data_IF_905167072945
#
_entry.id   IF_905167072945
#
_cell.length_a   1.000
_cell.length_b   1.000
_cell.length_c   1.000
_cell.angle_alpha   90.00
_cell.angle_beta   90.00
_cell.angle_gamma   90.00
#
_symmetry.space_group_name_H-M   'P 1'
#
loop_
_entity.id
_entity.type
_entity.pdbx_description
1 polymer ?
#
# COMPACT_ATOMS: atom_id res chain seq x y z
N UNK A 1 -48.56 -1.43 -50.06
CA UNK A 1 -48.83 -1.21 -48.71
C UNK A 1 -47.96 -2.34 -47.76
N UNK A 2 -46.53 -1.57 -47.88
CA UNK A 2 -45.38 -2.52 -47.24
C UNK A 2 -44.46 -1.43 -46.96
N UNK A 3 -43.69 -0.84 -45.95
CA UNK A 3 -43.50 -0.78 -44.80
C UNK A 3 -43.32 0.14 -43.80
N UNK A 4 -44.23 0.15 -42.46
CA UNK A 4 -43.88 1.12 -41.13
C UNK A 4 -42.86 0.13 -40.71
N UNK A 5 -42.72 -0.88 -40.56
CA UNK A 5 -41.35 -1.61 -40.29
C UNK A 5 -40.16 -1.46 -40.05
N UNK A 6 -40.03 -0.24 -41.24
CA UNK A 6 -38.49 0.23 -41.27
C UNK A 6 -37.73 0.45 -40.31
N UNK A 7 -37.44 -0.15 -38.90
CA UNK A 7 -36.83 -0.52 -37.53
C UNK A 7 -35.36 0.65 -38.18
N UNK A 8 -35.49 1.96 -37.46
CA UNK A 8 -34.07 2.59 -37.36
C UNK A 8 -33.22 1.30 -36.46
N UNK A 9 -32.60 0.26 -37.55
CA UNK A 9 -31.23 -0.40 -36.80
C UNK A 9 -30.19 1.18 -36.90
N UNK A 10 -30.32 2.32 -37.40
CA UNK A 10 -29.83 3.23 -37.24
C UNK A 10 -28.96 3.50 -35.90
N UNK A 11 -28.23 3.26 -35.79
CA UNK A 11 -26.72 3.64 -34.70
C UNK A 11 -27.44 2.95 -33.48
N UNK A 12 -27.18 1.83 -32.94
CA UNK A 12 -27.09 1.46 -31.69
C UNK A 12 -26.48 2.62 -31.09
N UNK A 13 -27.50 3.46 -30.04
CA UNK A 13 -26.90 4.27 -29.35
C UNK A 13 -25.39 3.82 -28.44
N UNK A 14 -24.83 4.91 -27.72
CA UNK A 14 -23.50 4.77 -26.89
C UNK A 14 -24.65 3.96 -25.88
N UNK A 15 -23.66 2.43 -25.57
CA UNK A 15 -23.64 1.43 -24.72
C UNK A 15 -22.76 1.33 -23.66
N UNK A 16 -23.55 0.77 -21.96
CA UNK A 16 -22.34 0.74 -21.23
C UNK A 16 -22.65 1.31 -19.37
N UNK A 17 -21.96 1.30 -19.15
CA UNK A 17 -22.05 2.36 -17.56
C UNK A 17 -21.22 3.66 -17.54
N UNK A 18 -22.87 4.84 -17.19
CA UNK A 18 -21.97 6.03 -17.27
C UNK A 18 -21.84 6.80 -16.28
N UNK A 19 -21.92 6.17 -15.35
CA UNK A 19 -21.84 6.61 -13.51
C UNK A 19 -20.52 5.88 -12.99
N UNK A 20 -19.33 7.21 -12.84
CA UNK A 20 -18.22 7.23 -12.68
C UNK A 20 -18.18 8.25 -11.32
N UNK A 21 -17.24 7.59 -10.16
CA UNK A 21 -16.64 8.73 -9.51
C UNK A 21 -16.52 7.49 -8.21
N UNK A 22 -16.25 8.55 -6.62
CA UNK A 22 -16.07 7.81 -5.65
C UNK A 22 -17.39 7.31 -5.50
N UNK A 23 -17.06 5.46 -4.56
CA UNK A 23 -17.43 4.98 -3.71
C UNK A 23 -17.86 5.49 -2.37
N UNK A 24 -18.80 6.16 -1.48
CA UNK A 24 -18.64 6.14 -0.65
C UNK A 24 -19.48 6.20 0.33
N UNK A 25 -19.53 5.51 2.35
CA UNK A 25 -20.82 5.95 2.75
C UNK A 25 -20.84 6.78 3.89
N UNK A 26 -21.74 7.43 4.58
CA UNK A 26 -21.24 8.06 5.88
C UNK A 26 -20.78 7.73 7.56
N UNK A 27 -21.46 6.48 7.47
CA UNK A 27 -20.91 5.28 8.92
C UNK A 27 -21.30 4.28 8.31
N UNK A 28 -20.87 3.30 8.88
CA UNK A 28 -21.21 1.52 8.54
C UNK A 28 -22.56 1.47 8.64
N UNK A 29 -23.44 1.90 8.76
CA UNK A 29 -24.80 1.66 8.64
C UNK A 29 -25.24 2.23 7.64
N UNK A 30 -25.23 3.21 7.16
CA UNK A 30 -25.52 4.12 6.18
C UNK A 30 -25.43 3.48 4.24
N UNK A 31 -26.45 3.65 3.55
CA UNK A 31 -26.04 2.74 1.94
C UNK A 31 -24.83 3.46 1.67
N UNK A 32 -24.32 2.59 0.86
CA UNK A 32 -22.97 3.44 -0.01
C UNK A 32 -23.84 3.77 -1.72
N UNK A 33 -22.88 5.25 -1.54
CA UNK A 33 -23.34 5.94 -2.64
C UNK A 33 -21.90 6.45 -3.66
N UNK A 34 -22.37 5.94 -4.89
CA UNK A 34 -21.19 6.87 -5.73
C UNK A 34 -21.58 8.47 -6.11
N UNK A 35 -20.64 9.49 -5.48
CA UNK A 35 -20.48 10.88 -6.16
C UNK A 35 -20.17 10.67 -7.71
N UNK A 36 -21.38 11.39 -8.43
CA UNK A 36 -21.17 11.74 -10.19
C UNK A 36 -20.32 13.01 -10.59
N UNK A 37 -20.37 13.18 -11.35
CA UNK A 37 -19.30 14.39 -12.05
C UNK A 37 -20.49 15.58 -11.91
N UNK A 38 -21.71 15.34 -11.67
CA UNK A 38 -22.14 16.75 -11.55
C UNK A 38 -22.39 16.97 -9.56
N UNK A 39 -21.87 16.28 -9.04
CA UNK A 39 -22.21 16.44 -7.61
C UNK A 39 -23.28 15.92 -7.03
N UNK A 40 -23.98 15.44 -7.90
CA UNK A 40 -25.19 14.45 -7.23
C UNK A 40 -24.39 13.12 -6.87
N UNK A 41 -25.36 12.30 -5.69
CA UNK A 41 -25.15 11.03 -5.63
C UNK A 41 -25.73 9.86 -5.75
N UNK A 42 -25.64 8.48 -6.31
CA UNK A 42 -26.41 7.49 -6.64
C UNK A 42 -26.55 6.43 -5.64
N UNK A 43 -26.96 5.28 -5.24
CA UNK A 43 -27.16 4.41 -4.81
C UNK A 43 -26.09 3.38 -5.69
N UNK A 44 -25.21 2.49 -4.92
CA UNK A 44 -24.13 2.06 -5.40
C UNK A 44 -23.64 0.66 -4.58
N UNK A 45 -23.43 -0.16 -4.51
CA UNK A 45 -23.20 -1.42 -3.32
C UNK A 45 -21.76 -0.97 -3.46
N UNK A 46 -20.79 -0.86 -2.32
CA UNK A 46 -19.59 -0.76 -1.90
C UNK A 46 -18.94 -2.40 -2.13
N UNK A 47 -17.68 -2.09 -3.30
CA UNK A 47 -17.09 -3.85 -3.58
C UNK A 47 -16.08 -4.25 -1.94
N UNK A 48 -16.46 -5.48 -2.36
CA UNK A 48 -15.65 -5.37 -1.16
C UNK A 48 -14.01 -5.40 -1.03
N UNK A 49 -13.10 -5.30 -0.29
CA UNK A 49 -11.66 -4.85 -0.55
C UNK A 49 -11.80 -3.69 -1.14
N UNK A 50 -12.05 -2.49 -1.42
CA UNK A 50 -12.37 -1.39 -2.18
C UNK A 50 -10.74 -1.23 -2.45
N UNK A 51 -9.97 -1.41 -1.80
CA UNK A 51 -8.27 -0.77 -2.18
C UNK A 51 -7.95 -1.15 -3.01
N UNK A 52 -8.48 -2.15 -3.59
CA UNK A 52 -7.45 -2.91 -4.76
C UNK A 52 -7.91 -2.07 -5.84
N UNK A 53 -7.40 -1.54 -6.94
CA UNK A 53 -7.85 -0.64 -8.30
C UNK A 53 -7.08 -0.56 -9.22
N UNK A 54 -7.76 -0.65 -10.43
CA UNK A 54 -6.59 -0.53 -12.06
C UNK A 54 -7.62 -0.34 -12.49
N UNK A 55 -6.63 0.79 -13.77
CA UNK A 55 -7.40 0.90 -14.87
C UNK A 55 -7.20 -0.17 -16.02
N UNK A 56 -8.60 -0.17 -16.49
CA UNK A 56 -8.45 -0.96 -17.80
C UNK A 56 -9.27 0.33 -19.53
N UNK A 57 -8.28 0.12 -20.07
CA UNK A 57 -8.57 0.36 -21.13
C UNK A 57 -8.08 -0.38 -22.88
N UNK A 58 -8.88 -0.48 -23.60
CA UNK A 58 -9.12 -1.43 -24.07
C UNK A 58 -8.18 -0.84 -25.63
N UNK A 59 -6.65 -1.07 -26.20
CA UNK A 59 -6.60 -0.62 -27.56
C UNK A 59 -7.06 -0.71 -28.54
N UNK A 60 -6.67 0.83 -29.09
CA UNK A 60 -7.51 0.64 -30.17
C UNK A 60 -8.67 1.82 -29.85
N UNK A 61 -9.34 1.36 -29.11
CA UNK A 61 -10.96 2.09 -28.82
C UNK A 61 -10.69 3.49 -28.56
N UNK A 62 -11.51 3.97 -29.51
CA UNK A 62 -11.51 5.32 -29.80
C UNK A 62 -12.09 6.17 -28.49
N UNK A 63 -11.69 7.32 -28.32
CA UNK A 63 -12.20 8.04 -27.07
C UNK A 63 -14.03 8.14 -28.04
N UNK A 64 -14.80 8.45 -26.61
CA UNK A 64 -16.66 8.63 -26.82
C UNK A 64 -16.41 10.14 -27.80
N UNK A 65 -16.80 10.00 -28.47
CA UNK A 65 -17.60 11.23 -28.99
C UNK A 65 -18.82 11.94 -29.05
N UNK A 66 -19.10 13.13 -28.63
CA UNK A 66 -20.11 13.74 -27.62
C UNK A 66 -20.61 15.38 -28.53
N UNK A 67 -21.43 15.81 -28.96
CA UNK A 67 -21.99 17.08 -29.29
C UNK A 67 -21.68 17.52 -27.90
N UNK A 68 -21.35 19.11 -27.81
CA UNK A 68 -21.34 19.52 -26.80
C UNK A 68 -22.64 19.91 -25.88
N UNK A 69 -24.41 20.12 -26.87
CA UNK A 69 -25.26 19.58 -26.11
C UNK A 69 -25.32 18.18 -25.58
N UNK A 70 -24.97 17.56 -26.15
CA UNK A 70 -24.82 15.45 -25.59
C UNK A 70 -24.52 16.09 -24.25
N UNK A 71 -22.87 16.02 -24.21
CA UNK A 71 -22.16 16.22 -23.06
C UNK A 71 -22.77 17.47 -21.64
N UNK A 72 -23.61 18.31 -22.13
CA UNK A 72 -24.10 18.90 -21.52
C UNK A 72 -25.65 18.75 -20.88
N UNK A 73 -26.10 17.44 -21.69
CA UNK A 73 -27.30 16.88 -20.90
C UNK A 73 -26.76 15.71 -20.00
N UNK A 74 -25.85 15.08 -20.32
CA UNK A 74 -25.02 13.66 -19.80
C UNK A 74 -24.73 14.22 -18.75
N UNK A 75 -23.70 15.59 -18.35
CA UNK A 75 -23.55 15.96 -17.27
C UNK A 75 -24.91 16.54 -16.32
N UNK A 76 -25.50 16.50 -17.07
CA UNK A 76 -27.55 17.03 -15.97
C UNK A 76 -27.56 15.74 -15.63
N UNK A 77 -27.33 14.69 -16.16
CA UNK A 77 -27.83 13.45 -15.34
C UNK A 77 -26.80 12.67 -14.51
N UNK A 78 -25.17 13.65 -14.33
CA UNK A 78 -24.49 12.87 -13.61
C UNK A 78 -23.83 11.47 -14.47
N UNK A 79 -23.92 11.72 -15.69
CA UNK A 79 -23.49 10.66 -16.68
C UNK A 79 -21.96 11.05 -17.07
N UNK A 80 -20.95 10.27 -17.44
CA UNK A 80 -20.13 10.89 -18.05
C UNK A 80 -19.63 9.70 -19.04
N UNK A 81 -19.45 9.39 -20.42
CA UNK A 81 -19.07 8.09 -20.76
C UNK A 81 -17.66 8.11 -21.31
N UNK A 82 -16.82 6.95 -20.59
CA UNK A 82 -15.90 7.15 -21.30
C UNK A 82 -15.28 5.69 -21.79
N UNK A 83 -14.44 5.07 -22.57
CA UNK A 83 -13.35 4.30 -23.39
C UNK A 83 -13.21 3.59 -22.60
N UNK A 84 -13.04 3.92 -21.19
CA UNK A 84 -12.03 3.15 -20.17
C UNK A 84 -12.51 3.11 -19.08
N UNK A 85 -12.25 1.65 -18.00
CA UNK A 85 -12.77 1.46 -16.98
C UNK A 85 -11.81 1.61 -15.64
N UNK A 86 -12.23 1.86 -14.49
CA UNK A 86 -11.54 1.87 -13.35
C UNK A 86 -12.40 0.47 -12.75
N UNK A 87 -11.64 -0.73 -12.52
CA UNK A 87 -11.77 -1.83 -11.62
C UNK A 87 -11.56 -1.32 -10.27
N UNK A 88 -12.32 -2.12 -9.71
CA UNK A 88 -12.34 -1.96 -7.95
C UNK A 88 -12.59 -3.02 -7.35
N UNK A 89 -12.06 -3.29 -6.45
CA UNK A 89 -12.62 -4.49 -5.44
C UNK A 89 -11.52 -5.76 -5.08
N UNK A 90 -12.16 -6.55 -4.44
CA UNK A 90 -11.27 -8.00 -4.57
C UNK A 90 -11.73 -8.70 -5.88
N UNK A 91 -10.70 -9.32 -6.28
CA UNK A 91 -10.71 -9.84 -7.47
C UNK A 91 -10.98 -8.88 -8.83
N UNK A 92 -10.81 -7.68 -8.49
CA UNK A 92 -11.55 -6.46 -9.69
C UNK A 92 -12.98 -6.91 -10.03
N UNK A 93 -13.87 -5.69 -9.55
CA UNK A 93 -15.53 -6.20 -9.53
C UNK A 93 -16.00 -5.47 -11.44
N UNK A 94 -17.00 -6.18 -12.09
CA UNK A 94 -17.28 -5.26 -13.40
C UNK A 94 -18.99 -6.16 -12.26
N UNK A 95 -19.66 -4.87 -12.75
CA UNK A 95 -21.18 -4.86 -12.42
C UNK A 95 -21.34 -5.81 -11.35
N UNK A 96 -20.56 -5.10 -10.16
CA UNK A 96 -20.95 -5.81 -8.94
C UNK A 96 -20.48 -7.08 -8.85
N UNK A 97 -19.84 -7.48 -9.60
CA UNK A 97 -19.39 -9.09 -10.11
C UNK A 97 -18.02 -9.40 -10.08
N UNK A 98 -17.36 -10.09 -9.15
CA UNK A 98 -15.67 -10.52 -9.06
C UNK A 98 -15.31 -10.99 -10.17
N UNK A 99 -14.44 -10.78 -10.94
CA UNK A 99 -13.91 -11.42 -12.31
C UNK A 99 -13.04 -12.62 -11.79
N UNK A 100 -12.74 -12.64 -10.44
CA UNK A 100 -12.25 -13.76 -10.14
C UNK A 100 -10.44 -14.02 -11.06
N UNK A 101 -9.74 -13.13 -11.51
CA UNK A 101 -8.87 -12.47 -12.17
C UNK A 101 -8.95 -11.18 -12.70
N UNK A 102 -7.89 -10.87 -13.54
CA UNK A 102 -8.15 -9.50 -14.52
C UNK A 102 -8.55 -9.56 -16.10
N UNK A 103 -8.93 -8.21 -16.50
CA UNK A 103 -8.86 -8.10 -18.25
C UNK A 103 -7.81 -7.94 -18.85
N UNK A 104 -7.58 -9.18 -19.46
CA UNK A 104 -6.75 -8.78 -20.76
C UNK A 104 -7.00 -8.28 -22.15
N UNK A 105 -6.47 -7.46 -22.69
CA UNK A 105 -6.86 -7.27 -23.95
C UNK A 105 -5.81 -7.52 -25.45
N UNK A 106 -5.95 -8.40 -26.04
CA UNK A 106 -5.82 -9.36 -26.59
C UNK A 106 -5.38 -8.38 -28.11
N UNK A 107 -4.34 -8.68 -28.96
CA UNK A 107 -4.17 -7.71 -29.89
C UNK A 107 -5.05 -7.77 -31.48
N UNK A 108 -6.58 -8.79 -31.24
CA UNK A 108 -7.08 -9.10 -32.27
C UNK A 108 -8.24 -8.26 -31.56
N UNK A 109 -8.36 -7.36 -30.28
CA UNK A 109 -9.54 -6.45 -29.63
C UNK A 109 -10.14 -7.44 -29.02
N UNK A 110 -10.23 -9.04 -28.98
CA UNK A 110 -10.59 -9.63 -27.52
C UNK A 110 -10.48 -9.35 -26.45
N UNK A 111 -11.16 -9.17 -25.30
CA UNK A 111 -11.21 -9.38 -24.18
C UNK A 111 -11.47 -10.74 -23.56
N UNK A 112 -10.77 -10.88 -22.72
CA UNK A 112 -10.46 -12.18 -21.39
C UNK A 112 -9.81 -12.21 -19.87
N UNK A 113 -11.03 -12.81 -19.40
CA UNK A 113 -10.10 -12.60 -18.12
C UNK A 113 -9.30 -14.02 -17.99
N UNK A 114 -8.37 -13.85 -17.11
CA UNK A 114 -7.17 -14.26 -17.14
C UNK A 114 -7.21 -15.14 -15.14
N UNK A 115 -7.83 -15.58 -14.77
CA UNK A 115 -7.44 -16.69 -13.98
C UNK A 115 -6.38 -17.47 -13.70
N UNK A 116 -4.88 -17.13 -13.10
CA UNK A 116 -3.89 -17.70 -13.20
C UNK A 116 -4.07 -18.63 -11.90
N UNK A 117 -4.71 -18.88 -11.12
CA UNK A 117 -4.75 -19.99 -9.99
C UNK A 117 -5.83 -21.48 -10.58
N UNK A 118 -6.39 -20.86 -11.66
CA UNK A 118 -7.60 -21.74 -11.86
C UNK A 118 -6.82 -21.76 -13.95
N UNK A 119 -5.94 -21.63 -13.69
CA UNK A 119 -5.02 -22.04 -15.41
C UNK A 119 -6.37 -21.93 -16.39
N UNK A 120 -7.31 -20.94 -16.38
CA UNK A 120 -7.98 -20.35 -17.45
C UNK A 120 -8.06 -19.01 -17.94
N UNK A 121 -8.54 -18.67 -19.02
CA UNK A 121 -8.88 -17.46 -19.80
C UNK A 121 -10.22 -17.81 -20.13
N UNK A 122 -11.02 -16.92 -19.67
CA UNK A 122 -12.62 -16.73 -20.07
C UNK A 122 -12.75 -15.30 -21.04
N UNK A 123 -13.67 -15.73 -22.54
CA UNK A 123 -14.03 -14.47 -23.41
C UNK A 123 -15.03 -13.31 -22.35
N UNK A 124 -14.79 -12.20 -22.84
CA UNK A 124 -15.42 -11.21 -21.64
C UNK A 124 -16.46 -10.58 -23.19
N UNK A 125 -17.47 -10.48 -22.67
CA UNK A 125 -18.04 -9.19 -23.68
C UNK A 125 -19.06 -10.18 -24.56
N UNK A 126 -19.41 -10.95 -24.55
CA UNK A 126 -20.14 -12.15 -25.92
C UNK A 126 -21.58 -12.27 -25.23
N UNK A 127 -22.23 -11.39 -25.99
CA UNK A 127 -23.91 -11.64 -25.70
C UNK A 127 -24.45 -12.77 -26.50
N UNK A 128 -25.14 -13.51 -25.86
CA UNK A 128 -25.90 -14.79 -26.62
C UNK A 128 -25.34 -15.65 -27.16
N UNK A 129 -24.02 -15.71 -26.89
CA UNK A 129 -23.36 -16.68 -27.17
C UNK A 129 -22.86 -17.79 -26.12
N UNK A 130 -22.07 -19.35 -26.23
CA UNK A 130 -22.34 -20.10 -25.03
C UNK A 130 -20.45 -19.19 -24.40
N UNK A 131 -20.18 -19.45 -23.07
CA UNK A 131 -19.30 -19.61 -22.50
C UNK A 131 -17.94 -19.78 -23.80
N UNK A 132 -16.75 -19.25 -23.69
CA UNK A 132 -15.72 -19.46 -24.28
C UNK A 132 -14.89 -19.52 -23.15
N UNK A 133 -14.14 -20.53 -22.40
CA UNK A 133 -13.33 -20.52 -21.87
C UNK A 133 -12.31 -21.44 -21.85
N UNK A 134 -10.75 -21.46 -22.39
CA UNK A 134 -9.80 -21.52 -22.45
C UNK A 134 -9.04 -21.97 -21.69
N UNK A 135 -7.93 -23.19 -21.78
CA UNK A 135 -6.60 -23.37 -20.79
C UNK A 135 -6.05 -22.48 -20.73
N UNK A 136 -5.17 -22.19 -19.80
CA UNK A 136 -3.69 -20.71 -19.93
C UNK A 136 -2.55 -21.41 -19.25
N UNK A 137 -1.83 -22.21 -19.72
CA UNK A 137 -0.61 -22.79 -19.48
C UNK A 137 0.53 -21.43 -19.14
N UNK A 138 0.34 -21.77 -17.43
CA UNK A 138 1.55 -20.91 -16.50
C UNK A 138 2.75 -21.54 -16.17
N UNK A 139 3.56 -20.39 -17.12
CA UNK A 139 5.41 -20.76 -17.47
C UNK A 139 5.91 -19.72 -15.89
N UNK A 140 6.11 -20.83 -15.01
CA UNK A 140 6.94 -20.32 -13.63
C UNK A 140 7.69 -21.19 -13.33
N UNK A 141 9.56 -20.22 -13.11
CA UNK A 141 10.59 -20.98 -12.64
C UNK A 141 10.45 -21.71 -11.24
N UNK A 142 11.13 -22.92 -10.88
CA UNK A 142 11.20 -23.45 -9.90
C UNK A 142 11.52 -22.59 -8.62
N UNK A 143 12.58 -21.91 -9.19
CA UNK A 143 12.93 -20.61 -7.93
C UNK A 143 12.51 -19.55 -8.43
N UNK A 144 11.57 -18.60 -7.62
CA UNK A 144 11.07 -17.66 -8.04
C UNK A 144 11.58 -16.80 -7.51
N UNK A 145 12.63 -16.25 -6.97
CA UNK A 145 13.80 -15.29 -6.49
C UNK A 145 13.71 -15.68 -4.52
N UNK A 146 13.13 -16.40 -4.58
CA UNK A 146 13.09 -17.12 -3.20
C UNK A 146 13.93 -17.74 -2.34
N UNK A 147 14.90 -18.06 -2.73
CA UNK A 147 15.95 -19.26 -2.48
C UNK A 147 16.91 -18.47 -1.66
N UNK A 148 17.68 -17.08 -1.35
CA UNK A 148 18.27 -16.50 -1.11
C UNK A 148 18.18 -14.71 -0.80
N UNK A 149 18.61 -14.59 0.39
CA UNK A 149 18.32 -15.12 1.37
C UNK A 149 17.05 -15.60 2.43
N UNK A 150 17.60 -17.00 3.07
CA UNK A 150 16.36 -17.86 4.15
C UNK A 150 16.14 -16.64 5.14
N UNK A 151 15.13 -16.02 4.95
CA UNK A 151 14.45 -15.25 6.10
C UNK A 151 13.83 -16.64 7.21
N UNK A 152 13.67 -16.22 8.13
CA UNK A 152 13.45 -16.63 9.46
C UNK A 152 13.31 -15.41 10.43
N UNK A 153 11.74 -15.31 11.05
CA UNK A 153 10.82 -14.70 12.08
C UNK A 153 11.39 -15.19 13.58
N UNK A 154 11.86 -16.00 13.78
CA UNK A 154 12.19 -16.90 14.97
C UNK A 154 11.46 -17.94 15.24
N UNK A 155 10.80 -18.50 14.18
CA UNK A 155 10.28 -20.11 14.41
C UNK A 155 10.62 -20.80 13.00
N UNK A 156 12.13 -20.26 12.30
CA UNK A 156 12.29 -21.35 11.04
C UNK A 156 11.95 -20.25 9.84
N UNK A 157 12.28 -21.00 8.72
CA UNK A 157 12.59 -20.28 7.79
C UNK A 157 10.77 -19.81 7.18
N UNK A 158 10.24 -18.55 6.79
CA UNK A 158 8.85 -18.12 6.85
C UNK A 158 8.48 -18.65 5.28
N UNK A 159 7.04 -18.67 5.45
CA UNK A 159 6.41 -19.49 4.37
C UNK A 159 6.07 -18.19 3.64
N UNK A 160 6.25 -18.41 2.25
CA UNK A 160 6.06 -17.38 1.46
C UNK A 160 5.15 -17.21 0.00
N UNK A 161 4.43 -16.68 0.31
CA UNK A 161 3.10 -16.92 -0.64
C UNK A 161 2.72 -15.88 -2.37
N UNK A 162 2.05 -16.54 -3.06
CA UNK A 162 2.22 -15.82 -4.07
C UNK A 162 0.89 -14.73 -3.68
N UNK A 163 0.73 -13.69 -3.58
CA UNK A 163 -0.62 -12.73 -3.13
C UNK A 163 -1.83 -13.22 -4.71
N UNK A 164 -2.64 -13.89 -4.37
CA UNK A 164 -3.94 -14.71 -5.62
C UNK A 164 -3.89 -12.82 -6.26
N UNK A 165 -4.38 -11.46 -6.05
CA UNK A 165 -4.29 -10.75 -6.18
C UNK A 165 -3.36 -9.43 -7.00
N UNK A 166 -3.31 -9.71 -8.26
CA UNK A 166 -2.25 -8.63 -8.72
C UNK A 166 -1.94 -6.98 -8.16
N UNK A 167 -0.96 -6.70 -7.71
CA UNK A 167 -0.65 -5.88 -6.89
C UNK A 167 -0.40 -4.11 -7.51
N UNK A 168 -0.76 -4.79 -9.16
CA UNK A 168 -0.83 -3.64 -10.35
C UNK A 168 -0.61 -4.00 -11.90
N UNK A 169 -1.42 -3.87 -12.68
CA UNK A 169 -1.58 -4.67 -14.10
C UNK A 169 -1.51 -3.44 -14.86
N UNK A 170 -0.71 -3.43 -16.31
CA UNK A 170 -1.26 -2.51 -17.07
C UNK A 170 -2.63 -2.41 -17.92
N UNK A 171 -3.01 -0.68 -18.45
CA UNK A 171 -4.07 -0.58 -18.61
C UNK A 171 -4.63 -1.78 -19.93
N UNK A 172 -3.75 -2.55 -20.63
CA UNK A 172 -4.04 -3.55 -21.54
C UNK A 172 -4.41 -4.76 -21.16
N UNK A 173 -4.19 -5.06 -19.67
CA UNK A 173 -4.09 -6.01 -18.95
C UNK A 173 -2.99 -7.58 -19.75
N UNK A 174 -2.22 -7.02 -20.42
CA UNK A 174 -1.22 -7.42 -20.76
C UNK A 174 0.14 -7.87 -19.97
N UNK A 175 0.11 -7.30 -19.04
CA UNK A 175 1.24 -7.74 -18.17
C UNK A 175 1.00 -6.99 -15.98
N UNK A 176 0.66 -7.85 -15.46
CA UNK A 176 0.85 -7.73 -13.85
C UNK A 176 1.75 -8.38 -13.28
N UNK A 177 1.71 -7.19 -12.43
CA UNK A 177 3.00 -7.41 -10.95
C UNK A 177 2.28 -7.77 -9.75
N UNK A 178 2.95 -9.54 -9.89
CA UNK A 178 2.23 -10.66 -8.32
C UNK A 178 3.57 -10.31 -7.11
N UNK A 179 3.06 -10.09 -5.66
CA UNK A 179 3.63 -9.66 -5.09
C UNK A 179 4.08 -10.78 -3.93
N UNK A 180 5.53 -11.85 -4.09
CA UNK A 180 5.43 -12.96 -2.87
C UNK A 180 5.90 -12.09 -1.88
N UNK A 181 5.39 -12.54 -0.62
CA UNK A 181 4.56 -12.19 0.62
C UNK A 181 4.92 -12.93 2.03
N UNK A 182 5.72 -12.64 3.21
CA UNK A 182 5.21 -13.42 4.15
C UNK A 182 4.23 -12.30 5.07
N UNK A 183 3.14 -13.71 5.76
CA UNK A 183 2.64 -12.55 7.22
C UNK A 183 3.03 -12.16 8.00
N UNK A 184 2.96 -11.06 8.79
CA UNK A 184 3.64 -10.13 9.52
C UNK A 184 3.13 -10.95 10.96
N UNK A 185 3.94 -12.16 11.83
CA UNK A 185 3.73 -13.07 13.14
C UNK A 185 2.85 -12.15 13.98
N UNK A 186 2.75 -10.68 14.10
CA UNK A 186 2.25 -9.77 15.02
C UNK A 186 0.51 -9.81 14.68
N UNK A 187 -0.04 -10.15 13.37
CA UNK A 187 -1.08 -10.01 13.02
C UNK A 187 -1.78 -11.47 12.16
N UNK A 188 -3.30 -11.50 12.25
CA UNK A 188 -3.19 -12.71 11.19
C UNK A 188 -3.74 -12.86 9.97
N UNK A 189 -3.33 -14.13 9.49
CA UNK A 189 -2.70 -13.95 7.99
C UNK A 189 -3.39 -13.76 6.92
N UNK A 190 -2.74 -12.62 6.19
CA UNK A 190 -3.61 -11.95 5.06
C UNK A 190 -3.39 -10.62 5.65
N UNK A 191 -3.80 -10.19 6.74
CA UNK A 191 -3.89 -8.57 6.89
C UNK A 191 -2.49 -7.76 6.73
N UNK A 192 -1.84 -8.51 7.35
CA UNK A 192 -0.44 -7.99 7.00
C UNK A 192 0.93 -8.12 6.32
N UNK A 193 0.89 -8.01 4.65
CA UNK A 193 1.72 -8.76 3.90
C UNK A 193 2.50 -8.31 3.67
N UNK A 194 4.04 -8.47 4.65
CA UNK A 194 5.44 -8.54 4.09
C UNK A 194 5.80 -8.86 2.65
N UNK A 195 6.25 -7.71 1.94
CA UNK A 195 7.35 -7.73 0.74
C UNK A 195 8.65 -8.62 0.36
N UNK A 196 8.61 -9.93 -0.15
CA UNK A 196 9.63 -10.73 -0.32
C UNK A 196 10.12 -10.64 -1.27
N UNK A 197 9.28 -10.03 -2.69
CA UNK A 197 9.89 -10.60 -3.85
C UNK A 197 8.64 -9.87 -4.92
N UNK A 198 8.85 -10.01 -6.07
CA UNK A 198 7.77 -9.50 -7.53
C UNK A 198 7.70 -10.04 -8.36
N UNK A 199 7.13 -10.71 -8.79
CA UNK A 199 7.01 -10.77 -10.02
C UNK A 199 6.47 -10.41 -11.06
N UNK A 200 6.89 -10.44 -12.38
CA UNK A 200 6.26 -9.76 -13.61
C UNK A 200 5.11 -10.78 -14.83
N UNK A 201 4.14 -10.98 -14.46
CA UNK A 201 3.55 -11.79 -15.38
C UNK A 201 2.61 -11.46 -16.38
N UNK A 202 3.66 -11.85 -17.72
CA UNK A 202 2.94 -11.37 -18.96
C UNK A 202 2.15 -12.66 -19.98
N UNK A 203 1.07 -12.14 -19.65
CA UNK A 203 -0.30 -12.46 -20.64
C UNK A 203 0.36 -12.56 -22.67
N UNK A 204 0.60 -13.85 -23.12
CA UNK A 204 0.49 -14.05 -24.78
C UNK A 204 -0.58 -14.70 -25.28
N UNK A 205 -1.59 -14.74 -26.49
CA UNK A 205 -2.71 -15.61 -26.97
C UNK A 205 -3.65 -15.05 -27.31
N UNK A 206 -4.95 -15.10 -28.12
CA UNK A 206 -5.86 -14.19 -28.92
C UNK A 206 -6.67 -15.60 -29.25
N UNK A 207 -7.69 -14.96 -30.05
CA UNK A 207 -8.80 -16.06 -30.60
C UNK A 207 -8.52 -17.18 -31.42
N UNK A 208 -7.26 -16.99 -31.65
CA UNK A 208 -6.55 -18.18 -33.27
C UNK A 208 -5.72 -18.69 -32.43
N UNK A 209 -4.59 -18.35 -31.00
CA UNK A 209 -3.33 -18.62 -30.51
C UNK A 209 -3.98 -19.55 -29.07
N UNK A 210 -3.02 -20.74 -28.52
CA UNK A 210 -3.07 -20.65 -27.13
C UNK A 210 -2.90 -19.71 -26.28
N UNK A 211 -3.73 -19.67 -25.13
CA UNK A 211 -2.88 -18.54 -23.92
C UNK A 211 -2.17 -19.04 -22.94
N UNK A 212 -0.90 -18.36 -22.76
CA UNK A 212 0.07 -18.54 -22.22
C UNK A 212 -0.04 -17.38 -21.19
N UNK A 213 0.50 -17.55 -19.77
CA UNK A 213 1.16 -16.78 -18.64
C UNK A 213 2.65 -16.60 -18.49
N UNK A 214 3.78 -16.11 -18.71
CA UNK A 214 5.23 -16.06 -18.40
C UNK A 214 5.18 -15.20 -17.15
N UNK A 215 5.49 -16.38 -16.04
CA UNK A 215 6.01 -15.63 -14.96
C UNK A 215 7.23 -15.48 -14.78
N UNK A 216 8.30 -14.10 -14.84
CA UNK A 216 9.49 -14.21 -14.72
C UNK A 216 9.95 -13.61 -13.20
N UNK A 217 10.88 -13.50 -12.57
CA UNK A 217 11.18 -12.49 -11.22
C UNK A 217 11.32 -11.22 -11.70
N UNK A 218 10.68 -10.05 -11.19
CA UNK A 218 10.60 -9.01 -11.25
C UNK A 218 11.51 -8.39 -10.41
N UNK A 219 11.81 -8.63 -8.90
CA UNK A 219 12.60 -8.55 -8.08
C UNK A 219 12.54 -9.64 -7.20
N UNK A 220 14.16 -10.12 -6.88
CA UNK A 220 13.89 -10.72 -6.31
C UNK A 220 14.02 -11.06 -4.57
N UNK A 221 14.40 -11.88 -3.90
CA UNK A 221 14.10 -11.38 -2.30
C UNK A 221 15.39 -10.26 -1.89
N UNK A 222 16.62 -10.45 -2.36
CA UNK A 222 17.93 -9.79 -1.88
C UNK A 222 17.18 -8.10 -2.06
N UNK A 223 17.28 -8.03 -3.26
CA UNK A 223 16.96 -6.79 -4.09
C UNK A 223 15.42 -6.20 -3.04
N UNK A 224 14.59 -7.36 -2.88
CA UNK A 224 13.60 -6.39 -2.30
C UNK A 224 14.02 -5.99 -0.48
N UNK A 225 14.39 -6.91 0.13
CA UNK A 225 15.14 -6.33 1.65
C UNK A 225 16.36 -5.24 1.45
N UNK A 226 16.39 -5.07 0.27
CA UNK A 226 17.49 -3.88 0.42
C UNK A 226 18.81 -4.09 0.92
N UNK A 227 19.72 -2.81 1.55
CA UNK A 227 20.78 -3.37 2.36
C UNK A 227 20.94 -2.60 3.33
N UNK A 228 21.81 -3.10 4.40
CA UNK A 228 22.12 -2.36 5.60
C UNK A 228 23.56 -1.45 5.66
N UNK A 229 23.10 -0.33 6.61
CA UNK A 229 24.60 0.10 7.25
C UNK A 229 24.73 -0.15 8.90
N UNK A 230 25.55 -0.13 9.23
CA UNK A 230 25.59 0.21 10.79
C UNK A 230 27.17 0.96 11.43
N UNK A 231 27.35 2.13 12.20
CA UNK A 231 28.19 2.68 12.29
C UNK A 231 27.75 2.32 13.97
N UNK A 232 29.28 2.97 14.70
CA UNK A 232 29.20 2.59 15.78
C UNK A 232 30.53 3.41 16.38
N UNK A 233 30.14 4.53 17.45
CA UNK A 233 31.20 5.16 17.82
C UNK A 233 30.83 4.70 19.61
N UNK A 234 30.16 4.39 20.03
CA UNK A 234 29.41 4.57 21.19
C UNK A 234 30.70 3.36 22.82
N UNK A 235 30.62 3.83 23.83
CA UNK A 235 31.41 3.21 24.41
C UNK A 235 30.41 2.96 25.47
N UNK A 236 30.24 1.59 26.28
CA UNK A 236 29.64 1.36 27.10
C UNK A 236 30.40 0.69 28.44
N UNK A 237 30.34 1.34 29.23
CA UNK A 237 30.99 0.80 30.54
C UNK A 237 29.58 0.27 31.70
N UNK A 238 30.05 -1.35 32.24
CA UNK A 238 29.21 -2.50 32.86
C UNK A 238 29.68 -2.15 34.35
N UNK A 239 28.26 -2.03 35.07
CA UNK A 239 28.63 -2.64 36.33
C UNK A 239 29.13 -3.71 36.86
N UNK A 240 29.02 -4.09 38.15
CA UNK A 240 29.47 -5.38 38.74
C UNK A 240 28.26 -6.71 38.48
N UNK A 241 27.15 -6.42 37.93
CA UNK A 241 26.21 -7.31 37.19
C UNK A 241 26.29 -7.08 36.26
N UNK A 242 27.06 -6.27 35.10
CA UNK A 242 26.24 -6.55 33.86
C UNK A 242 25.81 -5.29 33.14
N UNK A 243 25.27 -4.94 34.14
CA UNK A 243 23.90 -3.92 33.47
C UNK A 243 24.89 -2.45 33.14
N UNK A 244 24.59 -1.82 31.95
CA UNK A 244 24.98 -0.84 31.43
C UNK A 244 24.96 0.36 32.85
N UNK A 245 26.22 1.14 32.93
CA UNK A 245 26.40 2.54 34.26
C UNK A 245 26.43 3.39 33.50
N UNK A 246 27.40 3.06 32.65
CA UNK A 246 27.69 4.35 31.86
C UNK A 246 27.53 4.75 29.95
N UNK A 247 26.91 4.98 29.32
CA UNK A 247 27.38 4.86 27.83
C UNK A 247 27.54 6.58 26.85
N UNK A 248 28.43 6.43 26.26
CA UNK A 248 29.49 8.17 25.76
C UNK A 248 29.34 7.75 24.45
N UNK A 249 29.11 8.22 23.24
CA UNK A 249 28.69 8.43 21.98
C UNK A 249 27.73 7.93 21.11
N UNK A 250 27.47 7.67 19.88
CA UNK A 250 26.40 7.17 19.35
C UNK A 250 26.32 6.22 18.24
N UNK A 251 25.40 5.55 17.69
CA UNK A 251 25.25 4.00 16.83
C UNK A 251 24.51 4.54 15.73
N UNK A 252 24.89 4.53 14.49
CA UNK A 252 23.54 4.87 13.67
C UNK A 252 23.41 3.20 12.68
N UNK A 253 22.00 3.00 12.14
CA UNK A 253 21.70 2.03 11.32
C UNK A 253 20.64 2.68 10.28
N UNK A 254 21.15 1.85 9.25
CA UNK A 254 20.20 2.21 8.20
C UNK A 254 19.78 0.35 7.30
N UNK A 255 18.93 1.19 7.03
CA UNK A 255 18.40 0.65 5.56
C UNK A 255 18.04 1.13 4.01
N UNK A 256 18.50 0.61 3.22
CA UNK A 256 18.23 1.20 1.76
C UNK A 256 17.93 0.60 0.94
N UNK A 257 16.75 1.20 0.12
CA UNK A 257 16.48 0.38 -0.99
C UNK A 257 15.59 -0.64 -0.60
N UNK A 258 14.45 -0.95 0.34
CA UNK A 258 13.96 -1.98 0.80
C UNK A 258 12.83 -1.49 0.16
N UNK A 259 12.25 -2.22 -0.86
CA UNK A 259 10.84 -2.21 -1.76
C UNK A 259 9.81 -2.57 -1.09
N UNK A 260 9.22 -1.63 -1.40
CA UNK A 260 7.74 -2.28 -0.27
C UNK A 260 6.38 -2.49 -1.22
N UNK A 261 6.28 -1.49 -2.66
CA UNK A 261 5.36 -1.70 -3.56
C UNK A 261 6.38 -1.53 -5.13
N UNK A 262 5.75 -2.52 -6.29
CA UNK A 262 6.23 -2.02 -7.43
C UNK A 262 4.67 -1.84 -8.30
N UNK A 263 4.98 -1.05 -9.41
CA UNK A 263 3.81 -0.67 -10.13
C UNK A 263 4.25 -0.85 -11.68
N UNK A 264 3.30 -0.14 -12.14
CA UNK A 264 3.31 0.13 -13.61
C UNK A 264 3.55 1.77 -13.68
N UNK A 265 4.60 2.62 -14.52
CA UNK A 265 4.11 4.05 -15.30
C UNK A 265 2.86 4.02 -16.14
N UNK A 266 2.34 4.69 -16.96
CA UNK A 266 1.75 5.50 -17.79
C UNK A 266 2.36 4.83 -19.41
N UNK A 267 3.28 4.66 -19.48
CA UNK A 267 4.17 3.49 -20.51
C UNK A 267 4.01 1.99 -20.43
N UNK A 268 3.63 1.78 -18.94
CA UNK A 268 4.12 0.36 -18.90
C UNK A 268 5.75 -0.07 -18.62
N UNK A 269 5.93 0.68 -18.16
CA UNK A 269 7.41 0.62 -17.47
C UNK A 269 7.38 0.22 -16.12
N UNK A 270 8.26 -0.64 -15.15
CA UNK A 270 8.25 -0.87 -13.35
C UNK A 270 8.23 0.59 -12.96
N UNK A 271 8.16 0.78 -12.01
CA UNK A 271 8.66 1.70 -10.82
C UNK A 271 8.27 0.72 -9.95
N UNK A 272 9.81 1.03 -8.26
CA UNK A 272 9.47 0.23 -7.28
C UNK A 272 9.11 2.29 -6.17
N UNK A 273 8.48 1.58 -5.20
CA UNK A 273 8.50 2.19 -4.23
C UNK A 273 8.98 1.40 -2.77
N UNK A 274 10.38 2.13 -2.63
CA UNK A 274 11.21 1.75 -1.27
C UNK A 274 10.84 2.37 -0.53
N UNK A 275 11.31 2.17 0.97
CA UNK A 275 11.53 2.46 2.31
C UNK A 275 13.11 2.62 2.43
N UNK A 276 13.58 3.58 2.93
CA UNK A 276 14.97 3.88 3.40
C UNK A 276 14.25 4.01 5.01
N UNK A 277 15.16 3.12 5.85
CA UNK A 277 15.15 3.67 7.44
C UNK A 277 16.15 4.21 7.81
N UNK A 278 16.40 5.23 8.80
CA UNK A 278 17.52 5.62 9.48
C UNK A 278 17.34 5.61 10.71
N UNK A 279 18.23 5.18 11.81
CA UNK A 279 18.10 5.39 13.18
C UNK A 279 19.63 5.60 13.78
N UNK A 280 19.21 6.62 14.63
CA UNK A 280 20.49 6.85 15.33
C UNK A 280 19.97 7.02 16.86
N UNK A 281 20.84 6.59 17.32
CA UNK A 281 20.94 6.32 19.13
C UNK A 281 22.36 7.34 19.65
N UNK A 282 22.47 8.03 20.14
CA UNK A 282 23.54 9.22 21.03
C UNK A 282 22.86 9.27 22.55
N UNK A 283 24.56 8.78 23.62
CA UNK A 283 24.15 9.23 24.92
C UNK A 283 25.33 10.03 24.91
N UNK A 284 25.34 10.63 26.22
CA UNK A 284 25.77 10.96 27.12
C UNK A 284 25.29 10.69 28.62
N UNK A 285 25.86 9.72 29.33
CA UNK A 285 25.45 9.12 30.35
C UNK A 285 26.73 8.97 31.27
N UNK A 286 27.59 9.63 31.48
CA UNK A 286 28.84 9.64 32.41
C UNK A 286 28.43 8.53 33.93
N UNK A 287 29.32 8.10 34.32
CA UNK A 287 29.60 7.53 35.51
C UNK A 287 29.87 8.74 36.79
N UNK A 288 28.11 8.60 37.28
CA UNK A 288 28.26 9.96 38.65
C UNK A 288 28.12 11.42 38.47
N UNK A 289 27.74 11.67 36.84
CA UNK A 289 27.57 13.21 36.81
C UNK A 289 26.12 13.38 37.08
N UNK A 290 25.65 15.00 37.42
CA UNK A 290 24.74 15.09 37.57
C UNK A 290 23.73 15.30 35.80
N UNK A 291 24.09 15.46 35.22
CA UNK A 291 23.63 15.67 33.77
C UNK A 291 23.83 14.67 33.01
N UNK A 292 22.64 14.22 32.04
CA UNK A 292 23.20 13.15 31.30
C UNK A 292 22.23 13.91 29.91
N UNK A 293 22.53 12.75 28.65
CA UNK A 293 22.04 13.61 27.49
C UNK A 293 21.90 11.99 26.64
N UNK A 294 20.32 12.24 26.04
CA UNK A 294 20.41 10.57 25.41
C UNK A 294 19.13 11.30 24.03
N UNK A 295 19.46 10.96 23.19
CA UNK A 295 19.08 11.18 21.50
C UNK A 295 18.47 10.06 21.04
N UNK A 296 17.04 9.80 20.50
CA UNK A 296 16.63 8.90 19.83
C UNK A 296 15.90 9.70 18.62
N UNK A 297 16.48 9.45 17.33
CA UNK A 297 15.86 9.50 15.84
C UNK A 297 16.14 8.20 14.74
N UNK A 298 14.33 8.40 14.58
CA UNK A 298 14.00 7.45 13.83
C UNK A 298 13.40 8.20 12.28
N UNK A 299 13.98 8.46 11.60
CA UNK A 299 13.65 9.12 9.56
C UNK A 299 13.32 7.50 8.95
N UNK A 300 12.13 7.75 8.45
CA UNK A 300 12.01 6.92 7.10
C UNK A 300 11.88 7.96 6.22
N UNK A 301 11.76 7.42 4.69
CA UNK A 301 11.96 8.08 3.15
C UNK A 301 10.68 6.81 2.49
N UNK A 302 9.89 7.62 2.05
CA UNK A 302 9.49 6.79 0.68
C UNK A 302 9.78 7.46 -0.31
N UNK A 303 10.56 6.42 -1.10
CA UNK A 303 11.00 6.55 -2.52
C UNK A 303 10.50 6.16 -3.60
N UNK A 304 9.97 6.98 -4.80
CA UNK A 304 9.05 6.15 -5.64
C UNK A 304 10.36 6.36 -6.87
N UNK A 305 10.86 5.21 -7.70
CA UNK A 305 12.17 5.33 -8.54
C UNK A 305 13.84 6.31 -8.09
N UNK A 306 13.97 5.90 -7.02
CA UNK A 306 14.98 6.77 -6.61
C UNK A 306 14.38 8.31 -5.72
N UNK A 307 13.71 8.76 -6.25
CA UNK A 307 12.94 10.29 -6.24
C UNK A 307 12.08 10.07 -4.28
N UNK A 308 12.52 10.81 -3.51
CA UNK A 308 11.96 10.70 -2.41
C UNK A 308 10.73 11.88 -2.20
N UNK A 309 9.35 11.24 -1.84
CA UNK A 309 8.15 11.67 -2.08
C UNK A 309 7.26 11.71 -0.46
N UNK A 310 7.75 11.05 0.40
CA UNK A 310 7.56 11.65 1.40
C UNK A 310 8.88 11.22 2.38
N UNK A 311 8.82 11.75 4.14
CA UNK A 311 9.63 11.72 4.81
C UNK A 311 9.04 11.70 6.61
N UNK A 312 9.48 10.92 7.15
CA UNK A 312 9.05 11.34 8.60
C UNK A 312 9.91 11.10 9.07
N UNK A 313 10.13 11.84 10.54
CA UNK A 313 11.02 11.74 11.15
C UNK A 313 10.24 12.16 12.79
N UNK A 314 10.85 11.24 13.79
CA UNK A 314 10.44 10.99 15.12
C UNK A 314 11.96 11.30 15.50
N UNK A 315 11.57 12.52 16.93
CA UNK A 315 13.03 12.12 17.49
C UNK A 315 12.30 12.15 19.13
N UNK A 316 13.05 11.94 20.02
CA UNK A 316 12.96 11.65 21.23
C UNK A 316 14.35 12.32 21.79
N UNK A 317 14.25 13.45 22.66
CA UNK A 317 15.51 14.28 23.01
C UNK A 317 15.62 14.23 24.71
N UNK A 318 16.68 13.65 25.28
CA UNK A 318 16.52 13.71 26.65
C UNK A 318 17.26 14.67 27.72
N UNK A 319 17.37 15.85 28.06
CA UNK A 319 18.34 16.63 28.90
C UNK A 319 18.26 17.17 30.45
N UNK A 320 18.27 15.59 31.08
CA UNK A 320 18.70 15.70 32.74
C UNK A 320 19.04 14.09 33.19
N UNK A 321 19.34 14.36 34.67
CA UNK A 321 19.56 12.81 35.08
C UNK A 321 18.36 12.55 35.68
N UNK A 322 18.25 10.88 35.63
CA UNK A 322 17.25 10.73 36.79
C UNK A 322 15.75 10.50 36.45
N UNK A 323 15.18 12.02 36.84
CA UNK A 323 13.68 12.16 36.45
C UNK A 323 13.85 14.19 35.84
N UNK A 324 13.41 13.54 34.75
CA UNK A 324 13.44 14.68 33.78
C UNK A 324 12.29 14.56 33.13
N UNK A 325 12.27 15.59 31.79
CA UNK A 325 11.33 15.69 31.10
C UNK A 325 12.29 15.43 29.17
N UNK A 326 11.44 14.39 28.80
CA UNK A 326 11.81 14.05 27.14
C UNK A 326 11.18 14.50 26.32
N UNK A 327 12.13 15.76 25.35
CA UNK A 327 11.19 16.15 24.25
C UNK A 327 11.21 15.05 23.23
N UNK A 328 9.68 15.22 22.85
CA UNK A 328 9.58 14.46 21.73
C UNK A 328 8.85 15.41 20.49
N UNK A 329 9.87 15.02 19.44
CA UNK A 329 9.07 16.04 18.10
C UNK A 329 8.92 15.04 16.99
N UNK A 330 8.11 15.30 16.09
CA UNK A 330 7.92 14.72 14.90
C UNK A 330 7.78 15.85 14.07
N UNK A 331 8.39 15.16 12.10
CA UNK A 331 7.72 15.91 11.46
C UNK A 331 7.44 15.28 10.44
N UNK A 332 6.73 15.76 9.20
CA UNK A 332 6.32 15.45 7.87
C UNK A 332 7.15 15.95 7.47
N UNK A 333 7.61 15.76 5.82
CA UNK A 333 8.26 16.52 4.71
C UNK A 333 8.91 17.66 5.53
N UNK A 334 9.77 17.84 6.68
CA UNK A 334 10.23 18.86 7.66
C UNK A 334 9.13 20.06 8.24
N UNK A 335 7.44 19.76 7.99
CA UNK A 335 6.31 20.39 8.63
C UNK A 335 5.98 19.00 10.26
N UNK A 336 6.28 20.02 11.28
CA UNK A 336 6.28 19.15 12.76
C UNK A 336 4.85 19.35 12.57
N UNK A 337 4.37 18.01 13.13
CA UNK A 337 3.40 17.23 13.03
C UNK A 337 2.99 17.21 15.06
N UNK A 338 3.70 17.25 15.62
CA UNK A 338 3.82 17.31 16.85
C UNK A 338 5.51 17.59 17.95
N UNK A 339 5.29 18.22 18.69
CA UNK A 339 6.28 18.53 19.87
C UNK A 339 5.81 18.87 21.05
N UNK A 340 6.40 17.66 22.01
CA UNK A 340 5.80 17.78 23.38
C UNK A 340 6.59 17.31 24.08
N UNK A 341 6.38 17.88 25.38
CA UNK A 341 7.52 17.64 26.71
C UNK A 341 7.00 16.65 27.68
N UNK A 342 6.95 15.26 28.04
CA UNK A 342 6.53 14.25 28.82
C UNK A 342 7.80 14.25 29.79
N UNK A 343 7.32 13.61 31.10
CA UNK A 343 8.32 13.02 32.48
C UNK A 343 8.83 12.06 31.90
N UNK A 344 9.90 11.36 31.98
CA UNK A 344 10.70 11.13 31.91
C UNK A 344 12.01 10.54 32.21
N UNK A 345 12.70 9.40 32.30
CA UNK A 345 13.56 8.71 33.47
C UNK A 345 14.90 8.31 32.61
N UNK A 346 16.32 8.93 32.05
CA UNK A 346 17.83 8.56 31.76
C UNK A 346 18.06 7.77 32.65
N UNK A 347 18.45 6.31 31.61
CA UNK A 347 19.65 5.37 32.21
C UNK A 347 20.99 5.39 31.27
N UNK A 348 21.77 5.08 31.34
CA UNK A 348 22.54 4.43 30.19
C UNK A 348 21.79 3.18 29.33
N UNK A 349 21.56 2.50 28.07
CA UNK A 349 21.27 1.65 27.37
C UNK A 349 22.21 1.11 27.03
N UNK A 350 22.08 -0.29 26.65
CA UNK A 350 23.19 -1.25 25.91
C UNK A 350 23.34 -0.71 24.67
N UNK A 351 24.07 -1.20 23.89
CA UNK A 351 24.06 -0.72 22.34
C UNK A 351 23.46 -1.55 21.23
N UNK A 352 22.08 -1.42 20.55
CA UNK A 352 20.99 -1.33 19.73
C UNK A 352 21.96 -2.89 18.37
N UNK A 353 22.93 -2.13 18.22
CA UNK A 353 23.71 -3.50 17.35
C UNK A 353 22.99 -2.83 16.20
N UNK A 354 23.89 -3.65 14.67
CA UNK A 354 23.93 -3.76 13.73
C UNK A 354 22.68 -4.45 13.33
N UNK A 355 21.46 -4.07 11.82
CA UNK A 355 20.64 -4.63 11.85
C UNK A 355 20.85 -6.21 11.22
N UNK A 356 20.14 -7.18 11.87
CA UNK A 356 20.11 -8.68 11.60
C UNK A 356 18.97 -8.40 10.02
N UNK A 357 19.08 -9.71 9.39
CA UNK A 357 18.26 -9.80 8.26
C UNK A 357 16.18 -9.86 8.70
N UNK A 358 16.06 -10.13 10.52
CA UNK A 358 15.26 -9.96 10.89
C UNK A 358 14.12 -8.53 10.81
N UNK A 359 15.57 -7.87 11.20
CA UNK A 359 15.07 -6.31 11.00
C UNK A 359 14.84 -5.94 9.70
N UNK A 360 15.49 -6.60 8.67
CA UNK A 360 15.76 -6.38 6.85
C UNK A 360 14.07 -6.22 6.89
N UNK A 361 13.54 -7.55 7.07
CA UNK A 361 11.62 -7.39 6.64
C UNK A 361 10.95 -6.78 7.72
N UNK A 362 11.36 -5.92 8.43
CA UNK A 362 10.70 -5.22 9.10
C UNK A 362 9.18 -5.63 9.36
N UNK A 363 9.04 -6.32 10.34
CA UNK A 363 8.38 -6.72 11.15
C UNK A 363 7.86 -6.26 11.93
N UNK A 364 6.71 -5.67 12.45
CA UNK A 364 6.21 -4.86 13.51
C UNK A 364 6.56 -4.85 14.64
N UNK A 365 7.13 -5.81 15.22
CA UNK A 365 7.40 -6.24 16.44
C UNK A 365 9.16 -5.77 16.55
N UNK A 366 9.34 -4.92 15.52
CA UNK A 366 10.82 -4.96 15.17
C UNK A 366 10.91 -3.56 14.49
N UNK A 367 9.92 -2.62 14.11
CA UNK A 367 10.03 -1.65 14.29
C UNK A 367 10.72 -0.42 14.80
N UNK A 368 11.56 0.15 15.00
CA UNK A 368 11.86 1.28 16.15
C UNK A 368 10.89 1.80 16.36
N UNK A 369 11.15 2.84 17.70
CA UNK A 369 10.40 3.83 18.17
C UNK A 369 11.04 4.71 19.15
N UNK A 370 10.72 5.82 18.84
CA UNK A 370 11.42 6.48 20.30
C UNK A 370 11.13 6.97 21.59
N UNK A 371 11.24 7.23 22.17
CA UNK A 371 11.57 6.76 23.74
C UNK A 371 10.30 7.87 24.33
N UNK A 372 9.25 8.47 23.56
CA UNK A 372 7.97 8.57 24.23
C UNK A 372 7.27 7.79 23.74
N UNK A 373 7.27 6.80 22.79
CA UNK A 373 6.33 5.58 22.70
C UNK A 373 6.15 5.85 21.03
N UNK A 374 6.12 6.34 20.57
CA UNK A 374 5.73 6.95 19.32
C UNK A 374 6.68 5.87 18.20
N UNK A 375 6.07 5.59 17.67
CA UNK A 375 6.00 4.85 16.60
C UNK A 375 5.10 4.85 15.05
N UNK A 376 6.44 5.39 13.93
CA UNK A 376 6.29 5.07 12.62
C UNK A 376 6.74 3.98 12.20
N UNK A 377 4.99 3.47 10.99
CA UNK A 377 4.88 1.94 10.39
C UNK A 377 4.83 2.95 8.49
N UNK A 378 4.64 1.80 8.18
CA UNK A 378 4.59 1.93 6.57
C UNK A 378 3.64 1.31 5.91
N UNK A 379 2.05 1.72 5.55
CA UNK A 379 0.90 1.51 5.11
C UNK A 379 0.58 1.12 4.08
N UNK A 380 0.06 0.12 3.12
CA UNK A 380 -0.58 -0.28 1.68
C UNK A 380 -2.15 0.10 2.26
N UNK A 381 -2.54 1.71 2.21
CA UNK A 381 -3.68 2.18 1.76
C UNK A 381 -4.46 1.62 0.98
N UNK A 382 -4.25 1.44 -0.48
CA UNK A 382 -4.35 0.46 -1.93
C UNK A 382 -2.61 0.13 -2.20
N UNK A 383 -3.46 -1.07 -3.47
CA UNK A 383 -2.61 -1.50 -4.11
C UNK A 383 -1.53 -0.02 -4.81
N UNK A 384 -1.91 0.79 -4.89
CA UNK A 384 -1.50 2.00 -5.61
C UNK A 384 -0.73 3.57 -4.99
N UNK A 385 -1.29 3.22 -2.94
CA UNK A 385 -0.98 4.46 -2.52
C UNK A 385 -0.27 3.56 -1.40
N UNK A 386 0.77 3.52 -0.98
CA UNK A 386 2.14 3.54 0.40
C UNK A 386 1.76 5.12 1.26
N UNK A 387 1.38 5.40 2.67
CA UNK A 387 1.71 6.22 3.19
C UNK A 387 2.71 6.28 4.95
N UNK A 388 2.94 6.95 5.44
CA UNK A 388 3.00 7.00 6.92
C UNK A 388 1.93 6.63 7.59
N UNK A 389 1.94 5.89 8.81
CA UNK A 389 1.03 6.21 10.00
C UNK A 389 2.08 6.19 10.93
N UNK A 390 1.61 6.60 11.55
CA UNK A 390 2.03 6.91 13.18
C UNK A 390 1.24 6.93 14.45
N UNK A 391 1.30 6.39 15.04
CA UNK A 391 1.00 6.38 16.53
C UNK A 391 1.69 6.65 17.77
N UNK A 392 1.02 7.60 18.48
CA UNK A 392 1.67 8.59 19.49
C UNK A 392 1.08 8.10 21.04
N UNK A 393 1.65 7.80 21.78
CA UNK A 393 1.44 7.24 22.62
C UNK A 393 1.54 8.35 24.13
N UNK A 394 2.27 9.46 24.10
CA UNK A 394 2.75 10.34 25.08
C UNK A 394 1.67 11.48 25.59
N UNK A 395 0.83 11.77 24.53
CA UNK A 395 -0.26 13.11 24.88
C UNK A 395 -0.91 13.10 25.96
N UNK A 396 -0.86 12.50 27.18
CA UNK A 396 -1.24 12.48 27.91
C UNK A 396 -3.50 11.78 28.27
N UNK A 397 -3.21 11.41 26.98
CA UNK A 397 -4.85 11.12 26.76
C UNK A 397 -4.89 9.66 27.13
N UNK A 398 -5.85 9.21 27.56
CA UNK A 398 -5.86 7.11 27.78
C UNK A 398 -5.40 6.70 26.52
N UNK A 399 -5.89 7.08 25.25
CA UNK A 399 -5.96 6.56 24.31
C UNK A 399 -4.84 7.41 23.41
N UNK A 400 -4.13 6.13 22.64
CA UNK A 400 -2.77 6.50 21.90
C UNK A 400 -3.52 7.55 20.30
N UNK A 401 -2.71 8.51 20.17
CA UNK A 401 -3.45 9.29 18.34
C UNK A 401 -2.96 8.93 17.89
N UNK A 402 -3.50 8.66 16.53
CA UNK A 402 -3.01 8.13 15.72
C UNK A 402 -3.16 9.00 14.55
N UNK A 403 -1.84 9.31 13.59
CA UNK A 403 -2.14 10.12 12.42
C UNK A 403 -1.35 9.41 11.20
N UNK A 404 -1.92 9.78 10.06
CA UNK A 404 -1.77 9.52 8.65
C UNK A 404 -1.25 10.54 7.73
N UNK A 405 0.03 9.92 7.45
CA UNK A 405 1.37 11.56 6.84
C UNK A 405 1.64 10.98 5.56
N UNK A 406 1.77 11.46 4.53
CA UNK A 406 2.56 11.61 3.73
C UNK A 406 2.23 10.29 2.73
N UNK A 407 2.12 10.24 1.72
CA UNK A 407 1.59 9.09 0.85
C UNK A 407 2.56 9.50 -0.57
N UNK A 408 3.25 8.14 -0.93
CA UNK A 408 3.68 7.54 -2.36
C UNK A 408 2.58 6.84 -3.19
N UNK A 409 2.88 7.36 -4.84
CA UNK A 409 1.85 6.68 -5.69
C UNK A 409 2.59 6.13 -6.62
N UNK A 410 2.53 5.45 -7.82
CA UNK A 410 2.68 5.49 -9.03
C UNK A 410 3.14 6.83 -10.11
N UNK A 411 2.88 7.84 -9.69
CA UNK A 411 2.45 9.06 -10.38
C UNK A 411 3.74 10.19 -9.36
N UNK A 412 3.71 9.60 -7.82
CA UNK A 412 4.68 10.64 -7.69
C UNK A 412 3.88 10.26 -5.28
N UNK A 413 3.74 11.97 -5.29
CA UNK A 413 3.22 12.15 -3.74
C UNK A 413 1.93 12.69 -3.71
N UNK A 414 1.38 12.52 -2.73
CA UNK A 414 -0.24 12.67 -2.35
C UNK A 414 -0.23 13.64 -0.71
N UNK A 415 -0.24 14.38 -0.11
CA UNK A 415 -0.49 14.83 1.21
C UNK A 415 -1.72 14.31 1.31
N UNK A 416 -1.48 12.93 2.12
CA UNK A 416 -2.59 12.51 3.44
C UNK A 416 -1.93 13.59 4.96
N UNK A 417 -3.44 14.22 5.19
CA UNK A 417 -3.19 14.62 6.80
C UNK A 417 -4.20 14.04 7.62
N UNK A 418 -4.33 12.98 8.37
CA UNK A 418 -5.60 12.73 8.78
C UNK A 418 -5.21 12.43 10.56
N UNK A 419 -5.98 13.21 11.45
CA UNK A 419 -5.66 12.45 13.03
C UNK A 419 -6.88 11.86 13.38
N UNK A 420 -6.83 10.93 13.90
CA UNK A 420 -7.84 10.24 14.55
C UNK A 420 -7.70 10.03 16.28
N UNK A 421 -8.27 10.37 16.91
CA UNK A 421 -8.37 9.65 18.09
C UNK A 421 -9.06 8.12 18.64
N UNK A 422 -8.45 7.05 19.00
CA UNK A 422 -9.15 6.00 18.97
C UNK A 422 -8.23 5.11 20.46
N UNK A 423 -8.84 4.48 21.26
CA UNK A 423 -8.70 3.21 22.16
C UNK A 423 -7.87 2.38 21.17
N UNK A 424 -6.29 2.12 21.15
CA UNK A 424 -6.05 0.46 20.88
C UNK A 424 -6.56 -0.49 21.86
N UNK A 425 -8.01 -0.80 21.33
CA UNK A 425 -8.34 -1.95 22.21
C UNK A 425 -7.29 -3.54 22.11
N UNK A 426 -7.09 -3.57 23.32
CA UNK A 426 -6.09 -4.97 22.90
C UNK A 426 -6.52 -6.31 22.80
N UNK A 427 -7.44 -6.56 21.59
CA UNK A 427 -8.03 -7.61 21.33
C UNK A 427 -8.22 -7.71 19.67
N UNK A 428 -8.81 -8.77 18.75
CA UNK A 428 -8.13 -9.27 17.74
C UNK A 428 -8.85 -8.59 16.52
N UNK A 429 -9.51 -7.44 16.79
CA UNK A 429 -10.03 -6.61 15.43
C UNK A 429 -9.24 -5.43 15.03
N UNK A 430 -9.15 -5.86 13.73
CA UNK A 430 -8.25 -4.69 12.55
C UNK A 430 -8.60 -3.89 12.79
N UNK A 431 -9.45 -2.88 13.28
CA UNK A 431 -9.26 -1.49 14.05
C UNK A 431 -8.34 -1.30 14.65
N UNK A 432 -7.84 -1.99 15.44
CA UNK A 432 -6.57 -2.01 16.73
C UNK A 432 -5.47 -1.86 16.27
N UNK A 433 -5.13 -2.36 14.68
CA UNK A 433 -4.02 -2.44 14.03
C UNK A 433 -3.36 -1.45 13.55
N UNK A 434 -4.24 -0.46 12.98
CA UNK A 434 -4.07 0.99 12.27
C UNK A 434 -4.55 1.94 12.18
N UNK A 435 -5.18 2.24 13.22
CA UNK A 435 -6.38 3.17 13.82
C UNK A 435 -7.82 2.61 12.65
N UNK A 436 -8.93 3.60 12.90
CA UNK A 436 -9.84 3.34 12.13
C UNK A 436 -9.97 3.69 10.26
N UNK A 437 -9.05 3.91 10.05
CA UNK A 437 -9.45 3.93 8.63
C UNK A 437 -8.21 3.70 7.77
N UNK A 438 -8.08 2.43 7.73
CA UNK A 438 -6.71 1.35 7.34
C UNK A 438 -6.81 1.69 5.90
N UNK A 439 -7.22 2.17 5.42
CA UNK A 439 -7.52 2.08 3.77
C UNK A 439 -8.07 3.00 2.89
N UNK A 440 -7.88 3.08 1.76
CA UNK A 440 -8.13 4.06 0.83
C UNK A 440 -8.29 3.46 -0.88
N UNK A 441 -8.68 4.40 -0.96
CA UNK A 441 -8.77 4.00 -2.83
C UNK A 441 -8.21 5.16 -3.35
N UNK A 442 -7.40 4.72 -4.46
CA UNK A 442 -6.71 5.97 -5.18
C UNK A 442 -7.40 5.74 -6.61
N UNK A 443 -7.57 6.64 -7.33
CA UNK A 443 -8.25 6.44 -8.70
C UNK A 443 -7.07 6.40 -9.74
N UNK A 444 -6.74 5.84 -10.26
CA UNK A 444 -5.63 5.16 -11.78
C UNK A 444 -5.76 6.11 -12.29
N UNK A 445 -6.83 6.88 -13.07
CA UNK A 445 -7.23 7.47 -13.75
C UNK A 445 -6.84 8.97 -13.71
N UNK A 446 -7.89 9.96 -12.32
CA UNK A 446 -7.65 10.81 -11.92
C UNK A 446 -6.22 11.52 -11.33
N UNK A 447 -5.88 10.44 -10.63
CA UNK A 447 -4.99 10.28 -9.04
C UNK A 447 -5.40 11.20 -8.06
N UNK A 448 -6.89 11.43 -8.04
CA UNK A 448 -7.34 11.08 -6.83
C UNK A 448 -7.58 10.19 -5.59
N UNK A 449 -7.06 10.34 -4.42
CA UNK A 449 -7.37 9.69 -3.51
C UNK A 449 -8.56 9.96 -3.02
N UNK A 450 -9.44 8.87 -2.05
CA UNK A 450 -10.01 8.91 -1.17
C UNK A 450 -9.05 9.25 0.26
N UNK A 451 -9.56 9.93 1.30
CA UNK A 451 -9.11 10.39 2.41
C UNK A 451 -9.28 8.89 3.13
N UNK A 452 -8.54 9.10 4.33
CA UNK A 452 -8.56 7.81 4.88
C UNK A 452 -9.71 7.83 5.86
N UNK A 453 -10.09 8.85 6.13
CA UNK A 453 -11.63 8.96 7.28
C UNK A 453 -12.65 9.07 5.72
N UNK A 454 -12.51 8.45 4.91
CA UNK A 454 -13.69 7.95 3.75
C UNK A 454 -13.90 6.76 3.93
N UNK A 455 -12.47 6.06 4.21
CA UNK A 455 -12.77 4.44 3.71
C UNK A 455 -13.78 3.84 5.09
N UNK A 456 -13.93 2.41 4.98
CA UNK A 456 -14.76 2.29 5.52
C UNK A 456 -13.78 1.46 6.84
N UNK A 457 -14.33 1.80 7.82
CA UNK A 457 -13.91 1.61 9.36
C UNK A 457 -14.19 0.46 9.25
N UNK A 458 -13.00 -0.97 9.47
CA UNK A 458 -13.64 -2.32 9.51
C UNK A 458 -14.35 -3.07 8.64
N UNK A 459 -13.93 -4.22 8.12
CA UNK A 459 -14.82 -5.13 7.38
C UNK A 459 -14.93 -6.50 8.04
N UNK A 460 -16.06 -6.99 8.82
CA UNK A 460 -16.15 -8.34 9.27
C UNK A 460 -16.51 -9.19 7.97
#
# INVERSE_FOLDING_TARGET
MIDEFSLNFGKVGIWGWPWHGLISKEDDFSPSEIQLPNGTTRLHDMPEAPWYTYRLKVPGVAAIDRTPEQVAADLALGMEWRNEAILCGRFFQVYGRDLGGWIYCAADGSRWTINWQAETASRMGLIGKPADVRSLTVNMAVDNGQSTPVVDLGSGAVLVIIDPMPMDITPDGRKAILMQYCNDPAYSPGERKIPLGFLLAEVVGDIGTAFELNVTVLHDRTETLGTTDYEDAMTITLDGGGNPNSATGYETRDIEGRIWAAWFDAGGGTQTCTIDQHEELAQECPLSAATGYHRQLVRRRLRVNGVQKAEAELESEFDSMQTGTVDGTGTLNGETIYDETIPGYLYALPKSGAYSLLHQVMPRNYMPGVNVGDRCEVLPFSNNLLAFYISLTGTGSTDPEHRYLGAATPMGSVTINATEEAEIVSSPQREALYGPASYGAFNPVTYEFAAPSAAPIGWT
#
